data_IF_042913136596
#
_entry.id   IF_042913136596
#
_cell.length_a   1.000
_cell.length_b   1.000
_cell.length_c   1.000
_cell.angle_alpha   90.00
_cell.angle_beta   90.00
_cell.angle_gamma   90.00
#
_symmetry.space_group_name_H-M   'P 1'
#
loop_
_entity.id
_entity.type
_entity.pdbx_description
1 polymer ?
#
# COMPACT_ATOMS: atom_id res chain seq x y z
N UNK A 1 18.53 -1.58 4.51
CA UNK A 1 18.80 -1.77 3.19
C UNK A 1 19.18 -2.54 2.60
N UNK A 2 19.30 -3.59 2.32
CA UNK A 2 20.44 -4.22 1.31
C UNK A 2 20.70 -4.10 0.20
N UNK A 3 20.14 -3.23 -0.60
CA UNK A 3 20.25 -2.82 -1.65
C UNK A 3 21.12 -1.53 -2.42
N UNK A 4 22.07 -1.62 -1.36
CA UNK A 4 23.05 -1.00 -1.69
C UNK A 4 24.42 -1.59 -1.59
N UNK A 5 24.04 -2.27 -1.25
CA UNK A 5 25.37 -3.33 -1.15
C UNK A 5 25.29 -5.33 -2.22
N UNK A 6 24.09 -5.16 -2.38
CA UNK A 6 24.12 -6.43 -3.15
C UNK A 6 22.83 -6.12 -4.41
N UNK A 7 21.92 -5.03 -4.15
CA UNK A 7 20.87 -5.38 -4.97
C UNK A 7 20.74 -4.25 -6.35
N UNK A 8 19.64 -3.81 -7.07
CA UNK A 8 19.68 -3.42 -8.20
C UNK A 8 20.67 -1.74 -8.04
N UNK A 9 20.62 -1.07 -7.24
CA UNK A 9 21.42 0.16 -6.72
C UNK A 9 22.60 -0.03 -6.90
N UNK A 10 23.23 -1.23 -6.60
CA UNK A 10 24.94 -1.53 -6.93
C UNK A 10 24.75 -1.89 -8.12
N UNK A 11 24.10 -2.67 -9.04
CA UNK A 11 24.25 -3.11 -10.23
C UNK A 11 24.46 -1.99 -11.11
N UNK A 12 23.26 -0.96 -10.60
CA UNK A 12 23.41 0.26 -11.11
C UNK A 12 24.64 1.38 -11.54
N UNK A 13 25.12 1.11 -9.93
CA UNK A 13 26.42 1.78 -9.87
C UNK A 13 27.70 1.40 -10.44
N UNK A 14 27.47 0.00 -10.58
CA UNK A 14 29.03 -0.94 -11.23
C UNK A 14 28.66 -0.57 -12.92
N UNK A 15 27.83 -0.37 -13.49
CA UNK A 15 27.47 0.22 -14.75
C UNK A 15 27.98 1.50 -14.90
N UNK A 16 27.57 2.37 -14.26
CA UNK A 16 27.36 4.00 -14.26
C UNK A 16 27.60 4.25 -12.77
N UNK A 17 28.93 4.98 -12.57
CA UNK A 17 29.21 4.87 -11.46
C UNK A 17 29.12 6.50 -10.81
N UNK A 18 28.29 7.05 -12.18
CA UNK A 18 28.05 8.51 -11.56
C UNK A 18 26.53 8.57 -11.67
N UNK A 19 25.55 7.25 -11.37
CA UNK A 19 24.17 7.13 -11.00
C UNK A 19 23.79 7.11 -10.03
N UNK A 20 23.62 8.15 -9.49
CA UNK A 20 22.95 8.48 -8.29
C UNK A 20 21.58 7.74 -8.07
N UNK A 21 21.27 6.76 -7.52
CA UNK A 21 20.17 6.15 -6.98
C UNK A 21 19.47 6.78 -5.64
N UNK A 22 18.66 7.90 -5.97
CA UNK A 22 18.28 8.75 -4.67
C UNK A 22 16.63 8.09 -4.56
N UNK A 23 16.76 7.33 -3.01
CA UNK A 23 15.81 6.75 -2.84
C UNK A 23 14.67 7.92 -2.73
N UNK A 24 13.18 7.67 -3.24
CA UNK A 24 12.24 8.48 -3.16
C UNK A 24 11.98 8.22 -1.92
N UNK A 25 11.76 9.94 -1.43
CA UNK A 25 11.53 10.50 -0.37
C UNK A 25 10.53 10.01 0.70
N UNK A 26 9.26 9.83 -0.29
CA UNK A 26 7.81 9.22 -0.43
C UNK A 26 8.04 7.91 0.21
N UNK A 27 8.96 6.70 -0.25
CA UNK A 27 9.06 5.32 0.43
C UNK A 27 9.55 5.59 1.37
N UNK A 28 10.84 6.26 1.51
CA UNK A 28 10.65 6.14 3.13
C UNK A 28 9.78 6.84 4.00
N UNK A 29 9.20 7.84 4.16
CA UNK A 29 7.86 8.48 4.87
C UNK A 29 6.83 7.16 4.62
N UNK A 30 6.52 6.86 3.55
CA UNK A 30 5.72 5.17 3.57
C UNK A 30 6.03 4.04 5.11
N UNK A 31 7.35 4.38 5.12
CA UNK A 31 7.85 2.81 5.75
C UNK A 31 7.59 3.23 7.37
N UNK A 32 8.08 5.08 7.56
CA UNK A 32 7.29 5.57 9.12
C UNK A 32 6.33 5.36 9.16
N UNK A 33 5.30 5.58 8.30
CA UNK A 33 3.92 6.09 8.33
C UNK A 33 3.03 4.52 8.56
N UNK A 34 3.52 3.43 8.09
CA UNK A 34 3.24 2.32 8.41
C UNK A 34 3.42 1.98 9.84
N UNK A 35 4.97 1.64 10.31
CA UNK A 35 5.51 1.61 11.60
C UNK A 35 4.61 2.00 12.56
N UNK A 36 4.94 3.35 12.35
CA UNK A 36 3.48 4.30 13.36
C UNK A 36 2.58 4.00 13.43
N UNK A 37 1.54 3.56 12.60
CA UNK A 37 0.49 3.22 11.59
C UNK A 37 0.22 1.74 12.94
N UNK A 38 1.00 0.55 12.81
CA UNK A 38 1.47 -0.38 12.99
C UNK A 38 1.85 -0.19 14.64
N UNK A 39 2.38 0.73 15.69
CA UNK A 39 2.42 0.32 17.07
C UNK A 39 1.50 1.02 17.80
N UNK A 40 0.70 1.20 16.94
CA UNK A 40 -0.80 2.00 17.83
C UNK A 40 -1.77 0.97 17.43
N UNK A 41 -2.13 -0.21 18.25
CA UNK A 41 -3.02 -0.68 18.48
C UNK A 41 -4.31 -0.93 17.53
N UNK A 42 -5.34 0.58 18.28
CA UNK A 42 -6.48 0.74 17.48
C UNK A 42 -6.30 0.98 16.01
N UNK A 43 -5.24 1.73 15.56
CA UNK A 43 -5.26 1.97 14.22
C UNK A 43 -4.42 0.73 13.34
N UNK A 44 -3.92 -0.25 14.34
CA UNK A 44 -3.60 -1.33 13.41
C UNK A 44 -4.99 -2.15 13.46
N UNK A 45 -5.83 -2.25 14.20
CA UNK A 45 -7.57 -3.09 14.48
C UNK A 45 -7.79 -2.34 13.37
N UNK A 46 -8.16 -1.41 12.76
CA UNK A 46 -8.93 -0.66 12.37
C UNK A 46 -8.91 -0.74 10.88
N UNK A 47 -7.21 -0.80 10.16
CA UNK A 47 -6.42 -1.50 8.82
C UNK A 47 -6.58 -3.07 9.05
N UNK A 48 -7.04 -3.73 9.41
CA UNK A 48 -6.91 -5.01 9.33
C UNK A 48 -8.86 -5.65 9.47
N UNK A 49 -9.35 -4.34 10.09
CA UNK A 49 -10.69 -4.43 9.38
C UNK A 49 -11.34 -4.14 8.28
N UNK A 50 -10.44 -3.41 7.60
CA UNK A 50 -10.78 -2.30 6.40
C UNK A 50 -9.85 -3.77 5.31
N UNK A 51 -9.08 -4.40 5.91
CA UNK A 51 -8.50 -5.37 4.89
C UNK A 51 -9.50 -6.75 4.61
N UNK A 52 -10.01 -7.18 5.80
CA UNK A 52 -11.28 -8.26 5.94
C UNK A 52 -11.72 -8.48 5.01
N UNK A 53 -12.98 -6.97 4.80
CA UNK A 53 -13.72 -6.47 4.24
C UNK A 53 -13.37 -6.61 2.43
N UNK A 54 -12.04 -6.15 2.63
CA UNK A 54 -11.27 -5.53 1.35
C UNK A 54 -11.17 -7.27 0.23
N UNK A 55 -10.39 -8.55 0.88
CA UNK A 55 -10.27 -9.40 0.78
C UNK A 55 -11.64 -10.18 0.72
N UNK A 56 -12.22 -10.05 1.60
CA UNK A 56 -13.80 -10.80 1.48
C UNK A 56 -14.78 -10.75 0.07
N UNK A 57 -14.71 -9.17 -0.04
CA UNK A 57 -15.51 -8.71 -0.88
C UNK A 57 -15.12 -9.14 -2.41
N UNK A 58 -13.06 -9.08 -2.31
CA UNK A 58 -11.78 -10.01 -3.24
C UNK A 58 -12.39 -11.09 -4.16
N UNK A 59 -13.41 -12.15 -3.33
CA UNK A 59 -13.20 -13.50 -4.05
C UNK A 59 -14.38 -13.72 -4.55
N UNK A 60 -15.10 -12.77 -4.69
CA UNK A 60 -15.81 -12.63 -6.69
C UNK A 60 -16.28 -11.61 -6.66
N UNK A 61 -16.55 -11.47 -7.88
CA UNK A 61 -17.20 -10.33 -8.87
C UNK A 61 -18.59 -9.89 -8.20
N UNK A 62 -19.23 -10.79 -7.88
CA UNK A 62 -20.73 -10.86 -7.15
C UNK A 62 -20.69 -10.05 -6.13
N UNK A 63 -19.64 -10.49 -4.87
CA UNK A 63 -19.18 -9.88 -4.06
C UNK A 63 -18.97 -7.99 -3.99
N UNK A 64 -18.37 -7.96 -5.03
CA UNK A 64 -17.63 -6.13 -5.24
C UNK A 64 -18.72 -5.47 -5.77
N UNK A 65 -19.88 -6.30 -6.59
CA UNK A 65 -21.08 -5.63 -6.76
C UNK A 65 -22.01 -5.69 -5.34
N UNK A 66 -21.83 -6.45 -4.91
CA UNK A 66 -23.12 -6.21 -3.57
C UNK A 66 -22.28 -4.71 -2.59
N UNK A 67 -20.85 -4.51 -2.70
CA UNK A 67 -19.98 -3.99 -1.31
C UNK A 67 -20.49 -2.16 -2.55
N UNK A 68 -20.30 -2.35 -3.74
CA UNK A 68 -20.30 -0.95 -4.24
C UNK A 68 -22.18 -0.85 -4.32
N UNK A 69 -23.20 -1.28 -4.14
CA UNK A 69 -24.35 -1.14 -3.70
C UNK A 69 -24.56 -0.74 -2.23
N UNK A 70 -24.24 -1.14 -1.31
CA UNK A 70 -24.21 -0.90 0.14
C UNK A 70 -23.54 0.47 0.22
N UNK A 71 -22.03 0.47 -0.41
CA UNK A 71 -21.43 1.92 -0.30
C UNK A 71 -22.52 3.22 -1.06
N UNK A 72 -23.03 2.80 -2.05
CA UNK A 72 -23.76 3.90 -2.49
C UNK A 72 -25.20 4.15 -1.84
N UNK A 73 -25.83 3.65 -1.29
CA UNK A 73 -27.05 3.43 -0.49
C UNK A 73 -26.73 4.50 0.68
N UNK A 74 -25.33 4.30 1.03
CA UNK A 74 -24.96 5.03 2.69
C UNK A 74 -24.39 6.81 1.58
N UNK A 75 -24.30 7.07 0.69
CA UNK A 75 -23.76 8.37 0.49
C UNK A 75 -22.53 8.29 0.58
N UNK A 76 -21.60 7.33 1.17
CA UNK A 76 -20.09 7.31 1.30
C UNK A 76 -19.30 8.09 -0.04
N UNK A 77 -18.51 8.90 0.30
CA UNK A 77 -17.77 9.85 -0.72
C UNK A 77 -16.44 9.08 -0.46
N UNK A 78 -16.14 8.08 0.08
CA UNK A 78 -14.55 7.20 0.73
C UNK A 78 -14.65 6.35 0.42
N UNK A 79 -14.46 5.39 -0.89
CA UNK A 79 -14.05 3.83 -1.51
C UNK A 79 -13.49 3.03 -0.09
N UNK A 80 -13.81 1.86 0.19
CA UNK A 80 -12.63 1.31 0.82
C UNK A 80 -11.13 0.92 0.35
N UNK A 81 -11.72 1.24 -1.57
CA UNK A 81 -10.49 1.02 -2.13
C UNK A 81 -9.41 2.26 -2.47
N UNK A 82 -10.02 3.42 -1.56
CA UNK A 82 -9.27 4.52 -1.64
C UNK A 82 -8.16 4.63 -0.25
N UNK A 83 -8.67 4.10 0.92
CA UNK A 83 -8.16 3.06 2.02
C UNK A 83 -7.19 2.10 1.58
N UNK A 84 -7.65 0.80 0.96
CA UNK A 84 -7.10 -0.06 0.06
C UNK A 84 -5.37 0.03 -0.66
N UNK A 85 -5.91 1.50 -1.53
CA UNK A 85 -5.22 2.34 -2.11
C UNK A 85 -3.72 2.59 -1.12
N UNK A 86 -4.35 3.53 0.10
CA UNK A 86 -3.49 3.71 0.94
C UNK A 86 -2.31 2.89 1.76
N UNK A 87 -3.34 1.61 2.16
CA UNK A 87 -2.27 0.47 2.59
C UNK A 87 -2.03 -0.62 1.46
N UNK A 88 -2.66 -0.63 0.58
CA UNK A 88 -2.35 -2.16 -0.50
C UNK A 88 -1.86 -2.03 -2.43
N UNK A 89 -1.90 -0.76 -2.61
CA UNK A 89 -1.72 -0.15 -3.63
C UNK A 89 0.22 0.43 -3.52
N UNK A 90 0.62 0.09 -3.30
CA UNK A 90 2.18 -0.23 -3.75
C UNK A 90 3.32 -1.23 -4.34
N UNK A 91 2.59 -2.25 -4.56
CA UNK A 91 3.19 -3.30 -5.26
C UNK A 91 2.41 -2.99 -6.87
N UNK A 92 3.53 -1.80 -7.66
CA UNK A 92 4.01 -2.50 -9.01
C UNK A 92 3.00 -2.26 -10.09
N UNK A 93 3.27 -1.05 -10.62
CA UNK A 93 3.45 -0.50 -12.12
C UNK A 93 4.23 -0.06 -12.24
N UNK A 94 5.33 -0.35 -13.02
CA UNK A 94 6.20 0.77 -13.69
C UNK A 94 5.58 1.62 -15.17
#
# INVERSE_FOLDING_TARGET
MSGAYEGLQKLIKDKQPRANCVHFSTHNLNLVLNDACNNVPHVREFYDFCQKIYTFSGLSIKRWSDLKIVQNNENIQQTIKSYARQGGHLDLTL
#
